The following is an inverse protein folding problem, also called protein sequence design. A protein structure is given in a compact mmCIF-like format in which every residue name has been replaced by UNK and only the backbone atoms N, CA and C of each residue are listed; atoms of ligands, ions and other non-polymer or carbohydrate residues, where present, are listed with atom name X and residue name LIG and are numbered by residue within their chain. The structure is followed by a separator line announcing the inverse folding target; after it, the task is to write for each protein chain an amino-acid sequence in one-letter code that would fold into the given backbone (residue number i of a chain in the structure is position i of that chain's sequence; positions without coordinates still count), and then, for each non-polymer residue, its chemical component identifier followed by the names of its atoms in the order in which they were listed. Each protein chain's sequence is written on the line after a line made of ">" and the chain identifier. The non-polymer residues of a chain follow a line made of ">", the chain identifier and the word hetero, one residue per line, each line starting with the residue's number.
data_IF_506778691208
#
_entry.id   IF_506778691208
#
_cell.length_a   1.000
_cell.length_b   1.000
_cell.length_c   1.000
_cell.angle_alpha   90.00
_cell.angle_beta   90.00
_cell.angle_gamma   90.00
#
_symmetry.space_group_name_H-M   'P 1'
#
loop_
_entity.id
_entity.type
_entity.pdbx_description
1 polymer ?
#
# COMPACT_ATOMS: atom_id res chain seq x y z
N UNK A 1 -18.50 21.64 -2.53
CA UNK A 1 -17.22 20.38 -2.95
C UNK A 1 -16.43 20.45 -1.95
N UNK A 2 -15.86 19.33 -1.94
CA UNK A 2 -14.79 18.92 -0.68
C UNK A 2 -13.30 20.21 -1.57
N UNK A 3 -12.21 20.69 -0.56
CA UNK A 3 -11.45 20.56 -1.03
C UNK A 3 -10.07 19.88 -0.10
N UNK A 4 -9.12 19.90 -1.39
CA UNK A 4 -7.98 18.84 -0.95
C UNK A 4 -6.15 19.94 -0.88
N UNK A 5 -5.37 19.14 -0.84
CA UNK A 5 -4.46 19.93 -0.57
C UNK A 5 -3.42 17.73 -0.76
N UNK A 6 -2.32 19.00 -1.26
CA UNK A 6 -1.27 17.19 -1.09
C UNK A 6 -0.05 17.92 -0.75
N UNK A 7 0.50 16.85 0.18
CA UNK A 7 1.39 17.23 0.68
C UNK A 7 2.77 16.08 0.54
N UNK A 8 3.90 16.57 -0.14
CA UNK A 8 4.41 15.54 -1.03
C UNK A 8 4.44 15.41 -2.10
N UNK A 9 5.21 16.23 -3.40
CA UNK A 9 4.78 16.67 -4.93
C UNK A 9 6.10 15.21 -5.17
N UNK A 10 5.73 13.85 -4.98
CA UNK A 10 7.09 12.95 -5.59
C UNK A 10 6.40 12.56 -6.72
N UNK A 11 7.12 11.11 -6.76
CA UNK A 11 6.53 10.16 -8.03
C UNK A 11 5.13 9.56 -7.56
N UNK A 12 4.47 9.66 -6.61
CA UNK A 12 3.25 9.16 -6.26
C UNK A 12 2.00 10.46 -6.68
N UNK A 13 2.55 11.15 -6.35
CA UNK A 13 1.44 12.57 -5.94
C UNK A 13 0.81 12.60 -7.38
N UNK A 14 1.31 12.27 -8.63
CA UNK A 14 1.05 12.33 -9.56
C UNK A 14 -0.33 11.83 -10.23
N UNK A 15 -0.67 10.70 -9.30
CA UNK A 15 -1.80 9.88 -9.33
C UNK A 15 -3.07 10.25 -8.37
N UNK A 16 -2.24 11.02 -7.64
CA UNK A 16 -3.73 11.77 -6.47
C UNK A 16 -3.67 12.80 -6.84
N UNK A 17 -2.51 13.80 -7.47
CA UNK A 17 -3.62 15.11 -8.67
C UNK A 17 -4.68 15.09 -9.80
N UNK A 18 -3.96 13.58 -10.13
CA UNK A 18 -4.99 12.99 -11.58
C UNK A 18 -6.30 12.82 -10.70
N UNK A 19 -6.73 12.27 -9.99
CA UNK A 19 -7.34 11.74 -9.33
C UNK A 19 -8.53 12.47 -8.63
N UNK A 20 -7.99 13.64 -7.90
CA UNK A 20 -8.53 15.28 -7.28
C UNK A 20 -8.99 15.55 -8.59
N UNK A 21 -8.42 15.87 -9.93
CA UNK A 21 -8.81 16.62 -11.21
C UNK A 21 -9.91 15.70 -11.63
N UNK A 22 -10.01 14.32 -12.02
CA UNK A 22 -10.80 13.83 -12.15
C UNK A 22 -12.34 13.79 -11.33
N UNK A 23 -12.06 13.73 -10.20
CA UNK A 23 -13.52 13.76 -9.42
C UNK A 23 -13.75 15.27 -9.38
N UNK A 24 -13.93 16.02 -9.76
CA UNK A 24 -13.66 17.55 -9.68
C UNK A 24 -13.76 18.18 -8.64
N UNK A 25 -12.52 17.62 -7.42
CA UNK A 25 -12.02 17.96 -6.08
C UNK A 25 -11.53 19.18 -6.08
N UNK A 26 -11.74 20.36 -5.41
CA UNK A 26 -10.63 21.66 -5.54
C UNK A 26 -9.27 21.59 -4.89
N UNK A 27 -8.66 21.53 -5.70
CA UNK A 27 -6.96 21.58 -5.22
C UNK A 27 -6.39 22.63 -4.81
N UNK A 28 -6.77 23.01 -3.01
CA UNK A 28 -6.61 24.66 -3.03
C UNK A 28 -5.02 24.95 -2.32
N UNK A 29 -4.36 24.01 -2.37
CA UNK A 29 -2.54 23.75 -2.61
C UNK A 29 -1.81 22.71 -2.44
N UNK A 30 -0.59 22.80 -2.71
CA UNK A 30 0.21 21.45 -2.65
C UNK A 30 1.77 21.84 -1.58
N UNK A 31 2.35 21.02 -1.17
CA UNK A 31 3.43 21.44 -0.24
C UNK A 31 4.69 20.57 -0.40
N UNK A 32 5.51 20.87 -0.72
CA UNK A 32 6.83 19.49 -0.77
C UNK A 32 8.02 20.60 -0.29
N UNK A 33 8.80 20.38 0.90
CA UNK A 33 10.60 20.98 0.85
C UNK A 33 11.49 21.32 0.40
N UNK A 34 11.29 20.74 -0.96
CA UNK A 34 12.06 21.14 -2.09
C UNK A 34 11.21 21.99 -3.39
N UNK A 35 11.85 22.48 -3.22
CA UNK A 35 11.04 24.24 -4.22
C UNK A 35 11.09 24.22 -5.20
N UNK A 36 11.88 23.05 -5.67
CA UNK A 36 11.83 23.10 -7.22
C UNK A 36 10.10 21.88 -7.64
N UNK A 37 9.74 21.57 -6.83
CA UNK A 37 8.80 20.51 -6.53
C UNK A 37 7.39 20.91 -6.62
N UNK A 38 7.37 21.98 -5.91
CA UNK A 38 5.83 22.98 -5.79
C UNK A 38 6.30 24.55 -5.93
N UNK A 39 6.66 24.60 -6.83
CA UNK A 39 7.44 26.01 -7.36
C UNK A 39 6.43 27.32 -6.86
N UNK A 40 4.57 26.71 -6.32
CA UNK A 40 3.80 28.10 -6.06
C UNK A 40 3.30 27.56 -4.66
N UNK A 41 4.10 26.37 -4.39
CA UNK A 41 3.21 25.93 -3.27
C UNK A 41 3.96 26.06 -2.01
N UNK A 42 3.67 25.51 -0.68
CA UNK A 42 4.06 25.84 0.82
C UNK A 42 5.52 25.07 0.44
N UNK A 43 6.28 25.31 1.51
CA UNK A 43 7.19 24.36 1.80
C UNK A 43 7.25 23.73 3.32
N UNK A 44 6.38 24.09 3.98
CA UNK A 44 6.14 23.86 5.34
C UNK A 44 4.49 23.03 4.90
N UNK A 45 4.23 21.80 5.93
CA UNK A 45 3.00 21.01 5.62
C UNK A 45 1.83 22.04 6.61
N UNK A 46 2.54 22.51 7.87
CA UNK A 46 1.90 23.25 9.02
C UNK A 46 1.21 24.22 8.46
N UNK A 47 1.84 25.44 7.81
CA UNK A 47 1.76 26.60 6.92
C UNK A 47 0.65 26.31 5.86
N UNK A 48 0.97 25.50 5.55
CA UNK A 48 -0.44 25.04 4.41
C UNK A 48 -1.59 24.47 5.32
N UNK A 49 -1.38 24.08 6.39
CA UNK A 49 -2.93 23.39 7.25
C UNK A 49 -3.33 24.87 7.68
N UNK A 50 -2.78 25.52 8.39
CA UNK A 50 -3.14 26.28 8.85
C UNK A 50 -3.40 27.43 8.01
N UNK A 51 -3.59 28.03 7.02
CA UNK A 51 -3.55 28.56 5.78
C UNK A 51 -4.72 28.51 5.20
N UNK A 52 -4.74 27.21 4.35
CA UNK A 52 -5.75 26.89 3.80
C UNK A 52 -6.68 26.22 4.47
N UNK A 53 -6.78 25.76 5.18
CA UNK A 53 -7.15 24.60 5.83
C UNK A 53 -8.54 23.56 5.39
N UNK A 54 -7.80 22.76 4.16
CA UNK A 54 -8.17 21.47 3.47
C UNK A 54 -9.55 20.67 4.09
N UNK A 55 -10.29 20.22 3.35
CA UNK A 55 -11.73 19.39 4.07
C UNK A 55 -9.91 18.12 4.03
N UNK A 56 -9.40 17.72 2.96
CA UNK A 56 -8.77 16.78 2.70
C UNK A 56 -7.07 16.90 2.43
N UNK A 57 -6.27 16.18 3.58
CA UNK A 57 -4.95 16.18 2.98
C UNK A 57 -4.55 14.39 2.24
N UNK A 58 -3.90 14.43 1.11
CA UNK A 58 -3.32 13.59 0.53
C UNK A 58 -1.45 13.94 0.67
N UNK A 59 -1.41 12.59 1.98
CA UNK A 59 -0.13 12.71 2.07
C UNK A 59 0.89 11.11 0.92
N UNK A 60 1.94 11.99 0.18
CA UNK A 60 2.35 11.70 -0.74
C UNK A 60 4.32 11.15 -0.14
N UNK A 61 4.40 11.58 0.57
CA UNK A 61 5.89 12.26 1.91
C UNK A 61 7.07 10.39 1.85
N UNK A 62 8.16 10.54 2.29
CA UNK A 62 8.67 9.15 2.78
C UNK A 62 7.96 8.98 3.75
N UNK A 63 8.51 7.91 3.83
CA UNK A 63 7.52 6.78 4.74
C UNK A 63 8.15 7.26 6.87
N UNK A 64 8.82 8.01 6.90
CA UNK A 64 9.50 8.69 8.14
C UNK A 64 8.38 10.45 8.60
N UNK A 65 7.79 10.82 7.28
CA UNK A 65 7.13 11.90 7.77
C UNK A 65 5.92 11.31 7.45
N UNK A 66 5.14 10.26 7.60
CA UNK A 66 3.77 10.31 7.38
C UNK A 66 3.34 10.48 8.62
N UNK A 67 3.57 9.75 9.80
CA UNK A 67 2.94 9.73 10.88
C UNK A 67 2.72 11.23 11.68
N UNK A 68 3.88 11.92 11.45
CA UNK A 68 3.61 13.74 12.11
C UNK A 68 2.75 14.43 11.19
N UNK A 69 3.11 14.49 10.09
CA UNK A 69 2.33 15.10 8.76
C UNK A 69 0.54 14.70 9.32
N UNK A 70 0.58 13.31 9.53
CA UNK A 70 -0.98 13.18 9.76
C UNK A 70 -1.41 13.39 10.96
N UNK A 71 -0.56 13.10 12.40
CA UNK A 71 -1.54 13.80 13.44
C UNK A 71 -1.54 15.50 13.28
N UNK A 72 -0.77 16.48 12.55
CA UNK A 72 -0.61 17.68 13.18
C UNK A 72 -2.30 17.84 11.43
N UNK A 73 -2.70 17.19 10.59
CA UNK A 73 -3.39 17.45 10.40
C UNK A 73 -4.85 16.88 11.27
N UNK A 74 -4.90 15.68 11.91
CA UNK A 74 -5.58 15.28 12.75
C UNK A 74 -6.47 16.25 13.86
N UNK A 75 -5.13 16.63 14.10
CA UNK A 75 -5.34 18.04 15.59
C UNK A 75 -5.80 19.23 14.62
N UNK A 76 -5.64 19.18 13.48
CA UNK A 76 -6.63 20.60 13.29
C UNK A 76 -8.04 20.05 12.42
N UNK A 77 -8.40 18.93 12.45
CA UNK A 77 -9.98 18.16 11.62
C UNK A 77 -10.19 18.26 10.37
N UNK A 78 -8.74 17.91 9.58
CA UNK A 78 -8.46 17.21 8.77
C UNK A 78 -8.48 16.31 8.09
N UNK A 79 -9.25 15.48 7.32
CA UNK A 79 -8.95 14.11 6.96
C UNK A 79 -8.01 14.07 6.23
N UNK A 80 -7.60 12.77 6.62
CA UNK A 80 -6.17 12.08 5.37
C UNK A 80 -6.46 11.13 5.00
N UNK A 81 -6.27 11.10 3.65
CA UNK A 81 -5.66 10.20 2.84
C UNK A 81 -4.14 9.80 2.86
N UNK A 82 -3.29 8.76 3.09
CA UNK A 82 -1.91 8.26 3.68
C UNK A 82 -1.38 7.58 2.39
N UNK A 83 -0.43 7.65 1.68
CA UNK A 83 0.24 6.75 1.18
C UNK A 83 0.54 5.33 2.36
N UNK A 84 0.72 4.08 1.26
CA UNK A 84 1.43 3.34 1.89
C UNK A 84 3.26 3.68 2.38
N UNK A 85 3.84 2.98 3.61
CA UNK A 85 2.95 2.04 4.61
C UNK A 85 2.60 3.54 5.38
N UNK A 86 1.78 2.46 6.57
CA UNK A 86 1.22 3.66 7.35
C UNK A 86 2.68 4.74 7.96
N UNK A 87 3.33 3.90 8.14
CA UNK A 87 4.32 4.42 9.15
C UNK A 87 5.94 3.78 8.66
N UNK A 88 6.87 4.34 9.02
CA UNK A 88 8.39 3.56 8.43
C UNK A 88 8.50 2.48 9.86
N UNK A 89 7.80 2.56 10.89
CA UNK A 89 7.75 1.72 11.81
C UNK A 89 6.50 1.56 12.74
N UNK A 90 6.66 -0.08 13.61
CA UNK A 90 5.25 -0.18 14.65
C UNK A 90 4.80 0.79 15.37
N UNK A 91 6.05 1.33 16.14
CA UNK A 91 5.73 2.18 17.03
C UNK A 91 5.06 3.63 16.37
N UNK A 92 5.79 3.96 15.34
CA UNK A 92 5.06 5.21 14.64
C UNK A 92 3.56 4.63 14.95
N UNK A 93 3.00 3.58 13.89
CA UNK A 93 2.21 3.44 13.30
C UNK A 93 1.09 3.54 14.53
N UNK A 94 1.62 2.69 15.54
CA UNK A 94 0.46 3.06 16.96
C UNK A 94 0.54 4.21 17.47
N UNK A 95 1.31 5.23 17.58
CA UNK A 95 1.14 6.76 17.84
C UNK A 95 0.15 7.17 16.63
N UNK A 96 -0.08 6.97 15.90
CA UNK A 96 -1.31 6.96 14.27
C UNK A 96 -2.27 6.63 15.19
N UNK A 97 -2.41 5.18 15.53
CA UNK A 97 -3.43 4.93 16.13
C UNK A 97 -4.36 5.21 17.29
N UNK A 98 -3.48 5.82 18.19
CA UNK A 98 -3.77 6.43 19.52
C UNK A 98 -4.49 7.12 18.80
N UNK A 99 -3.62 8.70 17.92
CA UNK A 99 -3.98 9.94 17.45
C UNK A 99 -5.51 10.19 17.16
N UNK A 100 -5.97 8.96 16.32
CA UNK A 100 -6.74 8.40 15.10
C UNK A 100 -7.96 8.36 16.33
N UNK A 101 -8.01 7.57 17.23
CA UNK A 101 -9.52 7.08 18.52
C UNK A 101 -9.06 8.53 19.40
N UNK A 102 -8.76 9.59 19.40
CA UNK A 102 -8.33 10.74 20.33
C UNK A 102 -9.24 12.01 18.98
N UNK A 103 -9.87 11.78 18.18
CA UNK A 103 -9.95 12.22 17.07
C UNK A 103 -11.05 11.54 15.63
N UNK A 104 -12.29 10.84 16.47
CA UNK A 104 -13.21 10.09 15.74
C UNK A 104 -13.91 10.58 14.74
N UNK A 105 -13.81 11.85 14.63
CA UNK A 105 -14.68 13.02 13.56
C UNK A 105 -13.84 12.71 12.31
N UNK A 106 -12.54 12.38 12.31
CA UNK A 106 -11.57 12.81 11.46
C UNK A 106 -11.47 11.67 10.63
N UNK A 107 -11.80 11.44 9.69
CA UNK A 107 -11.33 10.19 8.56
C UNK A 107 -9.54 10.03 8.36
N UNK A 108 -9.31 8.43 8.36
CA UNK A 108 -8.07 8.65 7.71
C UNK A 108 -8.40 7.16 7.19
N UNK A 109 -7.72 7.48 5.58
CA UNK A 109 -7.59 6.18 4.54
C UNK A 109 -6.31 6.11 4.16
N UNK A 110 -6.01 4.73 4.39
CA UNK A 110 -4.15 4.21 3.64
C UNK A 110 -4.67 3.62 1.91
N UNK A 111 -3.86 4.08 1.57
CA UNK A 111 -3.75 3.80 0.16
C UNK A 111 -3.36 1.79 -0.14
N UNK A 112 -3.99 1.15 0.20
CA UNK A 112 -3.76 -0.11 -0.04
C UNK A 112 -4.49 -0.46 -1.35
N UNK A 113 -4.17 0.16 -2.27
CA UNK A 113 -5.44 0.08 -3.44
C UNK A 113 -5.43 -1.25 -4.27
N UNK A 114 -4.63 -2.16 -3.90
CA UNK A 114 -4.64 -3.14 -4.44
C UNK A 114 -5.75 -3.77 -4.26
N UNK A 115 -6.04 -3.81 -3.09
CA UNK A 115 -7.99 -4.34 -2.60
C UNK A 115 -9.13 -3.76 -3.69
N UNK A 116 -9.00 -2.87 -4.77
CA UNK A 116 -9.50 -2.36 -5.50
C UNK A 116 -9.20 -2.89 -6.68
N UNK A 117 -8.59 -3.59 -7.06
CA UNK A 117 -7.89 -4.86 -8.77
C UNK A 117 -9.52 -5.20 -8.62
N UNK A 118 -10.05 -5.10 -9.98
CA UNK A 118 -11.13 -6.25 -10.16
C UNK A 118 -10.77 -7.83 -9.86
N UNK A 119 -9.69 -8.05 -10.41
CA UNK A 119 -9.06 -9.72 -10.32
C UNK A 119 -9.01 -9.65 -8.76
N UNK A 120 -8.56 -8.81 -7.61
CA UNK A 120 -8.62 -9.13 -6.17
C UNK A 120 -10.05 -8.96 -5.43
N UNK A 121 -10.83 -8.11 -6.04
CA UNK A 121 -12.38 -8.32 -5.51
C UNK A 121 -13.00 -9.29 -5.52
N UNK A 122 -12.71 -10.06 -7.30
CA UNK A 122 -13.79 -11.31 -7.74
C UNK A 122 -12.67 -12.82 -6.85
N UNK A 123 -11.49 -12.29 -7.42
CA UNK A 123 -10.82 -13.72 -6.17
C UNK A 123 -11.36 -13.61 -5.14
N UNK A 124 -11.61 -12.53 -3.81
CA UNK A 124 -12.05 -12.39 -2.48
C UNK A 124 -13.52 -12.82 -2.33
N UNK A 125 -14.28 -12.43 -3.58
CA UNK A 125 -15.77 -12.94 -3.71
C UNK A 125 -15.91 -14.15 -3.89
N UNK A 126 -15.41 -15.02 -4.97
CA UNK A 126 -15.06 -16.15 -5.24
C UNK A 126 -14.81 -17.19 -3.58
N UNK A 127 -13.78 -16.97 -2.79
CA UNK A 127 -13.49 -17.25 -1.68
C UNK A 127 -14.54 -17.04 -0.72
N UNK A 128 -15.17 -16.13 -0.58
CA UNK A 128 -16.15 -15.88 0.66
C UNK A 128 -17.45 -16.43 0.13
N UNK A 129 -17.56 -16.72 -0.81
CA UNK A 129 -18.59 -17.84 -1.30
C UNK A 129 -18.67 -18.95 -0.83
N UNK A 130 -17.85 -20.04 -0.30
CA UNK A 130 -17.68 -21.25 -0.39
C UNK A 130 -17.62 -22.48 -1.32
N UNK A 131 -18.09 -21.60 -2.43
CA UNK A 131 -18.11 -22.40 -3.20
C UNK A 131 -16.52 -23.43 -4.13
N UNK A 132 -15.39 -22.75 -3.84
CA UNK A 132 -14.03 -23.38 -4.04
C UNK A 132 -13.80 -24.58 -2.45
N UNK A 133 -14.59 -24.16 -1.34
CA UNK A 133 -14.00 -25.31 -0.60
C UNK A 133 -13.12 -24.43 -0.04
N UNK A 134 -12.35 -24.86 0.87
CA UNK A 134 -11.18 -24.08 2.33
C UNK A 134 -10.20 -24.02 1.41
N UNK A 135 -9.62 -22.68 1.97
CA UNK A 135 -8.30 -22.70 1.32
C UNK A 135 -7.11 -23.40 1.75
N UNK A 136 -6.38 -23.54 0.97
CA UNK A 136 -5.30 -24.68 1.15
C UNK A 136 -3.72 -24.34 1.75
N UNK A 137 -3.80 -23.26 0.85
CA UNK A 137 -2.52 -22.43 0.92
C UNK A 137 -2.22 -21.66 -0.56
N UNK A 138 -1.18 -21.00 -0.23
CA UNK A 138 -0.98 -20.19 -1.44
C UNK A 138 0.66 -19.58 -1.53
N UNK A 139 0.72 -18.83 -2.69
CA UNK A 139 2.13 -18.36 -2.83
C UNK A 139 2.17 -17.21 -4.09
N UNK A 140 3.05 -16.32 -3.69
CA UNK A 140 3.23 -15.01 -3.99
C UNK A 140 4.76 -14.57 -4.38
N UNK A 141 4.94 -14.30 -5.48
CA UNK A 141 6.19 -13.45 -6.17
C UNK A 141 5.81 -11.64 -6.56
N UNK A 142 7.06 -11.28 -5.58
CA UNK A 142 7.51 -9.64 -6.31
C UNK A 142 8.83 -9.64 -7.41
N UNK A 143 8.66 -9.83 -8.09
CA UNK A 143 9.79 -9.63 -9.21
C UNK A 143 10.85 -8.72 -9.74
N UNK A 144 11.14 -7.45 -9.19
CA UNK A 144 11.33 -6.77 -9.60
C UNK A 144 12.99 -6.25 -9.82
N UNK A 145 13.07 -5.46 -11.10
CA UNK A 145 14.05 -4.31 -10.89
C UNK A 145 14.20 -3.09 -10.19
N UNK A 146 15.30 -2.76 -9.66
CA UNK A 146 15.59 -1.62 -9.40
C UNK A 146 17.25 -1.16 -9.33
N UNK A 147 18.02 -0.55 -10.09
CA UNK A 147 18.99 0.39 -9.87
C UNK A 147 19.83 0.84 -9.14
N UNK A 148 20.65 1.54 -9.00
CA UNK A 148 21.39 1.91 -7.68
C UNK A 148 20.93 3.60 -8.32
N UNK A 149 20.85 3.94 -9.36
CA UNK A 149 19.65 5.66 -9.51
C UNK A 149 18.61 5.48 -8.76
N UNK A 150 17.61 4.69 -8.81
CA UNK A 150 16.47 4.54 -8.31
C UNK A 150 16.83 5.09 -6.67
N UNK A 151 18.10 4.41 -5.57
CA UNK A 151 18.40 4.52 -4.64
C UNK A 151 19.22 6.18 -4.31
N UNK A 152 19.74 6.52 -5.42
CA UNK A 152 20.33 7.68 -5.61
C UNK A 152 19.55 8.69 -6.06
N UNK A 153 18.32 8.88 -6.59
CA UNK A 153 17.52 9.76 -7.00
C UNK A 153 16.84 10.30 -5.78
N UNK A 154 16.32 9.05 -4.67
CA UNK A 154 15.46 9.02 -3.93
C UNK A 154 16.46 8.59 -2.40
N UNK A 155 17.24 9.04 -1.69
CA UNK A 155 18.33 8.24 -0.83
C UNK A 155 17.42 7.78 0.41
N UNK A 156 15.72 8.16 0.68
CA UNK A 156 15.63 7.69 1.58
C UNK A 156 14.99 6.27 1.62
N UNK A 157 14.83 5.76 0.55
CA UNK A 157 14.61 4.69 -0.07
C UNK A 157 15.14 3.62 0.44
N UNK A 158 16.60 4.08 0.43
CA UNK A 158 17.62 3.07 0.87
C UNK A 158 18.51 3.02 2.58
N UNK A 159 17.45 3.81 2.94
CA UNK A 159 18.14 3.90 4.82
C UNK A 159 16.93 3.51 5.72
N UNK A 160 16.85 2.63 6.10
CA UNK A 160 16.44 1.86 7.44
C UNK A 160 15.51 3.00 8.17
N UNK A 161 16.21 3.82 8.67
CA UNK A 161 15.70 5.41 9.50
C UNK A 161 14.90 6.13 9.03
N UNK A 162 14.50 6.12 7.68
CA UNK A 162 13.81 6.63 6.71
C UNK A 162 12.78 5.81 6.17
N UNK A 163 13.01 4.92 5.78
CA UNK A 163 12.15 3.48 4.56
C UNK A 163 11.33 2.82 5.66
N UNK A 164 12.03 2.92 6.77
CA UNK A 164 11.38 1.61 7.94
C UNK A 164 12.05 0.55 7.61
N UNK A 165 12.81 -0.06 6.20
CA UNK A 165 13.31 -1.22 5.46
C UNK A 165 13.03 -1.12 4.24
N UNK A 166 13.48 -2.38 3.31
CA UNK A 166 13.86 -1.88 1.83
C UNK A 166 12.27 -3.00 0.93
N UNK A 167 12.51 -4.21 0.12
CA UNK A 167 12.28 -4.84 -0.42
C UNK A 167 10.46 -4.97 0.24
N UNK A 168 10.17 -5.44 1.22
CA UNK A 168 9.16 -6.16 2.24
C UNK A 168 8.16 -4.71 1.84
N UNK A 169 8.53 -3.48 2.87
CA UNK A 169 8.08 -2.39 2.70
C UNK A 169 7.72 -1.31 2.25
N UNK A 170 8.59 -1.40 0.62
CA UNK A 170 8.22 -0.67 -0.20
C UNK A 170 7.52 -0.99 -1.53
N UNK A 171 7.89 -2.24 -2.12
CA UNK A 171 7.61 -2.86 -2.66
C UNK A 171 6.32 -4.21 -2.59
N UNK A 172 7.05 -5.12 -1.86
CA UNK A 172 5.77 -6.22 -1.00
C UNK A 172 4.72 -5.80 -0.29
N UNK A 173 4.53 -5.13 0.28
CA UNK A 173 3.25 -4.83 1.02
C UNK A 173 2.36 -4.72 0.53
N UNK A 174 2.19 -4.34 -0.20
CA UNK A 174 0.82 -4.58 -1.58
C UNK A 174 0.61 -6.18 -1.69
N UNK A 175 1.40 -7.04 -1.95
CA UNK A 175 1.34 -8.50 -2.18
C UNK A 175 1.25 -8.84 -0.77
N UNK A 176 1.74 -8.55 0.38
CA UNK A 176 1.51 -9.17 1.62
C UNK A 176 0.03 -8.75 1.94
N UNK A 177 -0.51 -7.47 2.08
CA UNK A 177 -1.62 -7.17 2.04
C UNK A 177 -2.69 -7.81 1.44
N UNK A 178 -2.58 -8.46 0.03
CA UNK A 178 -3.94 -9.02 -0.58
C UNK A 178 -3.47 -10.59 -0.24
N UNK A 179 -2.18 -10.77 0.39
CA UNK A 179 -2.25 -12.56 0.55
C UNK A 179 -2.87 -12.17 2.20
N UNK A 180 -2.92 -11.94 2.83
CA UNK A 180 -4.04 -11.55 4.33
C UNK A 180 -5.12 -11.97 4.22
N UNK A 181 -5.60 -10.53 2.96
CA UNK A 181 -6.84 -9.95 2.88
C UNK A 181 -7.63 -11.43 2.01
N UNK A 182 -6.83 -12.38 1.21
CA UNK A 182 -7.22 -13.27 0.54
C UNK A 182 -7.44 -14.78 1.49
N UNK A 183 -6.11 -14.96 2.11
CA UNK A 183 -6.00 -16.33 2.81
C UNK A 183 -6.75 -16.10 4.46
N UNK A 184 -6.86 -15.11 4.94
CA UNK A 184 -7.50 -14.71 6.21
C UNK A 184 -6.06 -14.42 6.71
N UNK A 185 -6.15 -13.78 8.39
CA UNK A 185 -5.69 -13.35 9.15
C UNK A 185 -4.40 -14.66 9.36
N UNK A 186 -3.36 -13.84 9.32
CA UNK A 186 -2.04 -14.41 9.80
C UNK A 186 -1.69 -14.58 11.32
N UNK A 187 -1.51 -15.51 11.52
CA UNK A 187 -0.90 -15.87 13.23
C UNK A 187 0.55 -16.20 13.57
N UNK A 188 1.27 -16.89 12.41
CA UNK A 188 2.60 -16.72 12.89
C UNK A 188 2.98 -16.07 11.17
N UNK A 189 4.44 -15.49 11.58
CA UNK A 189 5.27 -15.13 10.26
C UNK A 189 6.92 -15.50 10.10
N UNK A 190 7.36 -16.22 9.70
CA UNK A 190 8.63 -16.68 9.74
C UNK A 190 9.48 -15.98 8.19
N UNK A 191 10.73 -15.50 8.29
CA UNK A 191 10.84 -14.90 7.20
C UNK A 191 12.43 -14.85 7.01
N UNK A 192 13.04 -14.99 5.83
CA UNK A 192 14.52 -14.34 5.97
C UNK A 192 14.90 -13.19 5.38
N UNK A 193 15.63 -12.34 5.10
CA UNK A 193 15.92 -10.35 4.49
C UNK A 193 17.34 -10.69 4.04
N UNK A 194 17.86 -10.09 2.90
CA UNK A 194 18.80 -10.27 2.19
C UNK A 194 19.07 -9.22 1.83
N UNK A 195 20.87 -8.54 1.72
CA UNK A 195 21.13 -7.67 0.96
C UNK A 195 22.05 -8.28 -0.35
N UNK A 196 21.82 -8.64 -1.54
CA UNK A 196 22.60 -9.66 -2.45
C UNK A 196 22.92 -8.50 -3.51
N UNK A 197 22.10 -7.48 -3.61
CA UNK A 197 22.52 -6.58 -4.96
C UNK A 197 23.18 -5.01 -5.34
N UNK A 198 23.23 -4.59 -3.69
CA UNK A 198 23.20 -3.56 -3.64
C UNK A 198 24.59 -2.89 -2.25
N UNK A 199 25.18 -4.10 -1.93
CA UNK A 199 26.43 -4.33 -0.94
C UNK A 199 25.60 -3.31 0.09
N UNK A 200 26.81 -2.35 0.24
CA UNK A 200 26.73 -1.35 1.50
C UNK A 200 26.51 0.37 0.99
N UNK A 201 25.78 0.08 -0.15
CA UNK A 201 24.96 1.82 -0.82
C UNK A 201 23.43 1.40 -0.31
N UNK A 202 22.80 0.89 0.69
CA UNK A 202 22.06 0.97 0.84
C UNK A 202 22.12 -0.06 2.28
N UNK A 203 21.02 0.33 3.74
CA UNK A 203 20.90 -0.94 4.21
C UNK A 203 19.79 -1.10 4.80
N UNK A 204 19.25 -1.40 3.60
CA UNK A 204 17.85 -2.24 3.68
C UNK A 204 17.63 -3.30 2.88
N UNK A 205 17.11 -4.26 3.24
CA UNK A 205 17.20 -5.59 2.48
C UNK A 205 16.64 -4.83 1.00
N UNK A 206 17.09 -5.90 0.08
CA UNK A 206 16.73 -6.18 -1.45
C UNK A 206 15.63 -7.30 -2.31
N UNK A 207 16.23 -8.47 -0.93
CA UNK A 207 15.23 -9.45 -1.18
C UNK A 207 15.05 -10.66 0.23
N UNK A 208 13.97 -10.48 0.65
CA UNK A 208 13.54 -11.38 1.22
C UNK A 208 12.09 -12.60 1.18
N UNK A 209 12.49 -13.35 1.61
CA UNK A 209 11.42 -14.87 1.53
C UNK A 209 10.53 -14.80 2.71
N UNK A 210 9.45 -15.30 3.02
CA UNK A 210 8.19 -15.54 3.95
C UNK A 210 7.67 -16.84 4.29
N UNK A 211 7.22 -17.47 5.07
CA UNK A 211 6.11 -18.11 5.40
C UNK A 211 5.18 -17.84 6.41
N UNK A 212 3.90 -17.92 5.92
CA UNK A 212 2.86 -17.31 6.77
C UNK A 212 1.96 -18.51 7.16
N UNK A 213 1.59 -18.72 8.83
CA UNK A 213 0.71 -19.31 8.59
C UNK A 213 -0.95 -18.73 9.04
N UNK A 214 -2.40 -19.07 8.53
CA UNK A 214 -3.22 -18.30 8.37
C UNK A 214 -4.04 -18.92 9.42
N UNK A 215 -5.18 -18.16 9.99
CA UNK A 215 -5.74 -18.95 11.29
C UNK A 215 -6.88 -19.47 10.88
N UNK A 216 -6.85 -19.67 9.37
CA UNK A 216 -7.96 -20.72 8.43
C UNK A 216 -6.93 -22.24 8.76
N UNK A 217 -5.68 -22.24 8.73
CA UNK A 217 -5.39 -23.60 8.77
C UNK A 217 -3.69 -23.50 7.70
N UNK A 218 -4.26 -22.64 6.83
CA UNK A 218 -3.62 -22.19 5.42
C UNK A 218 -2.30 -21.79 5.55
N UNK A 219 -1.12 -22.30 4.80
CA UNK A 219 0.05 -21.80 4.79
C UNK A 219 0.11 -21.06 3.34
N UNK A 220 1.24 -20.30 3.46
CA UNK A 220 1.20 -20.01 2.59
C UNK A 220 3.08 -19.19 2.28
N UNK A 221 3.89 -18.97 0.88
CA UNK A 221 4.97 -18.30 1.08
C UNK A 221 5.01 -17.15 -0.03
N UNK A 222 5.72 -15.85 0.21
CA UNK A 222 6.27 -14.79 -0.19
C UNK A 222 7.75 -14.62 -0.49
N UNK A 223 8.06 -14.69 -1.82
CA UNK A 223 9.63 -14.47 -2.53
C UNK A 223 9.27 -12.84 -2.87
N UNK A 224 9.85 -11.91 -2.58
CA UNK A 224 10.36 -10.77 -2.87
C UNK A 224 11.59 -10.53 -3.49
N UNK A 225 11.74 -9.46 -4.55
CA UNK A 225 13.48 -9.31 -4.96
C UNK A 225 13.01 -8.24 -5.55
N UNK A 226 14.25 -6.93 -5.61
CA UNK A 226 14.32 -6.01 -6.45
C UNK A 226 15.46 -6.03 -7.26
N UNK A 227 16.02 -7.28 -7.27
CA UNK A 227 17.38 -7.40 -7.48
C UNK A 227 17.24 -8.55 -9.11
N UNK A 228 15.82 -8.35 -9.29
CA UNK A 228 15.47 -9.06 -10.55
C UNK A 228 16.13 -8.31 -12.45
N UNK A 229 16.17 -9.29 -13.30
CA UNK A 229 16.42 -8.91 -14.49
C UNK A 229 15.66 -7.76 -14.75
N UNK A 230 14.51 -7.47 -14.75
CA UNK A 230 13.35 -6.52 -15.12
C UNK A 230 12.27 -7.11 -14.33
N UNK A 231 11.25 -5.98 -14.44
CA UNK A 231 9.90 -6.17 -13.39
C UNK A 231 9.24 -7.42 -14.15
N UNK A 232 8.47 -8.00 -13.29
CA UNK A 232 7.64 -9.09 -13.63
C UNK A 232 6.45 -9.05 -13.23
N UNK A 233 5.40 -8.83 -13.90
CA UNK A 233 4.58 -9.21 -13.27
C UNK A 233 3.92 -9.88 -11.82
N UNK A 234 3.39 -9.38 -10.64
CA UNK A 234 3.49 -9.58 -9.72
C UNK A 234 2.40 -10.42 -9.80
N UNK A 235 2.84 -12.09 -9.00
CA UNK A 235 1.60 -13.64 -9.16
C UNK A 235 1.35 -13.68 -7.47
N UNK A 236 0.14 -13.37 -7.91
CA UNK A 236 -0.08 -14.59 -6.42
C UNK A 236 -1.20 -15.69 -6.87
N UNK A 237 -0.86 -17.00 -6.39
CA UNK A 237 -1.73 -18.21 -6.35
C UNK A 237 -2.16 -18.59 -4.83
N UNK A 238 -3.44 -18.98 -5.07
CA UNK A 238 -4.46 -19.50 -4.14
C UNK A 238 -4.95 -20.90 -4.31
N UNK A 239 -4.46 -21.80 -3.70
CA UNK A 239 -5.34 -23.34 -3.40
C UNK A 239 -6.18 -23.38 -3.09
N UNK A 240 -7.96 -23.97 -3.06
CA UNK A 240 -8.72 -24.25 -2.57
C UNK A 240 -8.60 -26.03 -2.32
N UNK A 241 -10.00 -26.41 -1.71
CA UNK A 241 -9.99 -27.51 -2.46
C UNK A 241 -10.40 -28.39 -3.60
N UNK A 242 -11.07 -26.99 -4.10
CA UNK A 242 -12.22 -27.38 -5.90
C UNK A 242 -11.22 -26.60 -6.74
N UNK A 243 -10.35 -25.57 -6.63
CA UNK A 243 -9.65 -24.95 -7.42
C UNK A 243 -8.49 -24.18 -7.21
N UNK A 244 -7.21 -23.86 -8.18
CA UNK A 244 -6.88 -22.78 -7.87
C UNK A 244 -6.90 -21.70 -8.61
N UNK A 245 -6.53 -20.59 -7.83
CA UNK A 245 -6.61 -19.04 -8.70
C UNK A 245 -5.40 -18.60 -8.59
N UNK A 246 -4.86 -17.99 -9.50
CA UNK A 246 -4.03 -17.27 -10.13
C UNK A 246 -4.07 -15.76 -10.91
N UNK A 247 -3.69 -14.38 -9.75
CA UNK A 247 -3.80 -13.29 -10.32
C UNK A 247 -2.32 -13.46 -10.30
N UNK A 248 -2.14 -12.78 -11.79
CA UNK A 248 -1.26 -12.33 -12.70
C UNK A 248 -1.42 -11.53 -13.71
N UNK A 249 -1.68 -9.89 -13.24
CA UNK A 249 -2.71 -9.14 -14.16
C UNK A 249 -4.14 -9.57 -14.22
N UNK A 250 -4.40 -10.33 -15.37
CA UNK A 250 -5.26 -11.70 -14.83
C UNK A 250 -5.60 -11.87 -14.22
N UNK A 251 -7.17 -12.32 -13.40
CA UNK A 251 -7.41 -13.78 -12.81
C UNK A 251 -7.47 -15.05 -13.65
N UNK A 252 -6.95 -16.05 -13.67
CA UNK A 252 -7.43 -17.19 -13.90
C UNK A 252 -8.08 -18.40 -12.70
N UNK A 253 -8.76 -18.72 -13.14
CA UNK A 253 -9.77 -20.10 -11.96
C UNK A 253 -9.61 -21.17 -12.61
N UNK A 254 -8.54 -22.10 -12.29
CA UNK A 254 -8.74 -23.14 -12.98
C UNK A 254 -9.69 -24.18 -12.00
N UNK A 255 -10.65 -25.11 -11.96
CA UNK A 255 -10.79 -26.30 -11.51
C UNK A 255 -10.54 -27.28 -11.27
N UNK A 256 -11.09 -28.40 -10.44
CA UNK A 256 -10.47 -29.58 -10.38
C UNK A 256 -11.01 -30.39 -11.13
N UNK A 257 -12.17 -30.09 -11.88
CA UNK A 257 -12.91 -30.65 -13.08
C UNK A 257 -12.45 -30.45 -14.00
N UNK A 258 -11.47 -29.70 -14.70
CA UNK A 258 -10.49 -29.05 -15.78
C UNK A 258 -11.49 -27.93 -16.55
N UNK A 259 -12.52 -27.02 -15.72
CA UNK A 259 -12.94 -26.26 -16.51
C UNK A 259 -11.64 -24.55 -16.03
N UNK A 260 -11.58 -23.99 -16.71
CA UNK A 260 -10.98 -23.03 -16.26
C UNK A 260 -11.42 -21.55 -16.80
N UNK A 261 -11.88 -20.43 -16.37
CA UNK A 261 -12.13 -19.27 -16.31
C UNK A 261 -10.81 -18.40 -16.41
N UNK A 262 -11.67 -17.34 -16.91
CA UNK A 262 -10.76 -15.95 -16.94
C UNK A 262 -11.60 -14.81 -16.82
N UNK A 263 -10.58 -13.83 -15.77
CA UNK A 263 -11.38 -12.38 -15.72
C UNK A 263 -9.96 -11.68 -15.88
N UNK A 264 -10.25 -10.50 -17.04
CA UNK A 264 -9.26 -9.24 -17.23
C UNK A 264 -9.50 -8.36 -15.99
N UNK A 265 -7.96 -8.06 -16.06
CA UNK A 265 -7.92 -6.86 -15.06
C UNK A 265 -7.98 -5.71 -15.92
N UNK A 266 -9.15 -4.34 -15.51
CA UNK A 266 -8.79 -3.58 -15.85
C UNK A 266 -7.37 -2.57 -16.32
N UNK A 267 -7.41 -2.48 -17.86
CA UNK A 267 -6.32 -2.09 -17.69
C UNK A 267 -6.16 -0.23 -17.89
N UNK A 268 -5.31 0.65 -17.58
CA UNK A 268 -5.13 2.01 -17.29
C UNK A 268 -4.76 2.16 -18.93
N UNK A 269 -5.04 3.03 -19.39
CA UNK A 269 -4.93 3.80 -20.60
C UNK A 269 -2.74 4.06 -21.10
N UNK A 270 -2.87 3.96 -22.52
CA UNK A 270 -1.42 4.00 -22.88
C UNK A 270 -0.74 5.22 -21.78
N UNK A 271 0.22 5.40 -20.92
CA UNK A 271 0.78 6.44 -20.75
C UNK A 271 1.17 5.74 -18.75
N UNK A 272 0.32 5.38 -18.61
CA UNK A 272 0.48 5.00 -16.48
C UNK A 272 1.60 4.01 -16.62
N UNK A 273 2.34 3.96 -15.22
CA UNK A 273 2.88 2.28 -15.16
C UNK A 273 2.05 1.91 -14.21
N UNK A 274 2.14 0.32 -14.99
CA UNK A 274 0.50 -0.40 -15.16
C UNK A 274 0.44 -0.77 -13.60
N UNK A 275 1.18 -0.63 -12.61
CA UNK A 275 1.21 -1.14 -10.93
C UNK A 275 -0.02 0.16 -10.57
N UNK A 276 0.65 1.07 -11.17
CA UNK A 276 -0.41 2.63 -10.19
C UNK A 276 -2.06 2.64 -10.80
N UNK A 277 -2.49 1.86 -11.95
CA UNK A 277 -3.56 1.72 -12.61
C UNK A 277 -4.77 2.22 -11.89
N UNK A 278 -5.91 1.69 -12.17
CA UNK A 278 -7.13 2.49 -11.96
C UNK A 278 -7.52 2.25 -10.43
N UNK A 279 -7.07 1.72 -9.70
CA UNK A 279 -7.12 1.53 -8.49
C UNK A 279 -6.62 2.08 -7.24
N UNK A 280 -5.66 2.84 -7.77
CA UNK A 280 -5.51 4.47 -6.97
C UNK A 280 -7.23 5.10 -6.77
N UNK A 281 -7.24 5.70 -8.24
CA UNK A 281 -8.15 6.25 -8.40
C UNK A 281 -9.98 6.20 -7.87
N UNK A 282 -9.87 4.39 -8.51
CA UNK A 282 -11.09 3.84 -7.15
C UNK A 282 -10.96 3.93 -5.64
N UNK A 283 -10.04 3.92 -4.92
CA UNK A 283 -9.54 3.94 -3.51
C UNK A 283 -9.93 5.40 -3.04
N UNK A 284 -9.28 6.47 -3.96
CA UNK A 284 -9.32 7.87 -3.70
C UNK A 284 -10.68 8.21 -3.54
N UNK A 285 -12.13 7.94 -5.02
CA UNK A 285 -13.23 7.85 -5.40
C UNK A 285 -14.32 7.48 -4.17
N UNK A 286 -13.43 6.48 -3.57
CA UNK A 286 -14.33 5.84 -2.53
C UNK A 286 -14.54 6.86 -0.94
N UNK A 287 -12.69 6.90 -1.10
CA UNK A 287 -12.79 7.58 0.58
C UNK A 287 -13.37 8.98 0.35
N UNK A 288 -13.44 9.93 -0.71
CA UNK A 288 -14.31 10.84 -0.88
C UNK A 288 -15.62 10.94 -0.62
N UNK A 289 -16.27 9.76 -1.20
CA UNK A 289 -17.72 9.22 -0.81
C UNK A 289 -18.21 9.13 0.31
N UNK A 290 -17.31 8.62 0.94
CA UNK A 290 -17.04 8.51 2.71
C UNK A 290 -17.19 9.58 3.24
N UNK A 291 -16.77 10.21 3.11
CA UNK A 291 -16.37 11.44 4.30
C UNK A 291 -17.65 12.31 4.82
N UNK A 292 -18.96 12.09 3.97
CA UNK A 292 -20.50 12.25 4.74
C UNK A 292 -20.56 11.14 6.03
N UNK A 293 -20.50 9.95 5.64
CA UNK A 293 -20.96 8.79 6.52
C UNK A 293 -19.93 9.00 7.88
N UNK A 294 -20.67 8.28 8.80
CA UNK A 294 -19.95 8.76 10.05
C UNK A 294 -19.46 7.48 10.38
N UNK A 295 -19.21 6.14 10.11
CA UNK A 295 -18.29 5.51 10.03
C UNK A 295 -17.00 5.70 9.73
N UNK A 296 -15.53 5.25 10.20
CA UNK A 296 -14.57 5.40 9.89
C UNK A 296 -14.28 4.50 8.52
N UNK A 297 -13.11 4.81 7.83
CA UNK A 297 -13.01 4.49 6.47
C UNK A 297 -12.51 2.99 6.61
N UNK A 298 -13.00 2.29 5.45
CA UNK A 298 -12.76 0.52 5.92
C UNK A 298 -11.32 0.17 5.57
N UNK A 299 -10.55 1.02 4.83
CA UNK A 299 -9.22 1.00 5.02
C UNK A 299 -8.50 2.07 5.70
N UNK A 300 -8.58 2.05 7.29
CA UNK A 300 -8.31 2.97 7.80
C UNK A 300 -6.31 2.59 8.81
N UNK A 301 -6.19 3.31 9.40
CA UNK A 301 -4.85 3.24 10.08
C UNK A 301 -4.88 1.16 10.85
N UNK A 302 -5.57 1.20 11.35
CA UNK A 302 -5.47 -0.24 12.33
C UNK A 302 -5.78 -1.13 11.09
N UNK A 303 -6.07 -1.42 10.05
CA UNK A 303 -6.05 -2.26 8.79
C UNK A 303 -4.56 -1.42 8.29
N UNK A 304 -4.36 -0.95 7.57
CA UNK A 304 -3.42 -0.42 7.30
C UNK A 304 -1.89 -0.45 7.92
N UNK A 305 -1.78 -1.00 9.57
CA UNK A 305 -0.81 -1.22 9.87
C UNK A 305 -0.39 -2.88 9.93
N UNK A 306 -1.69 -3.75 9.55
CA UNK A 306 -1.35 -5.46 9.95
C UNK A 306 -0.33 -5.42 9.33
N UNK A 307 0.01 -5.53 7.44
CA UNK A 307 0.92 -5.63 6.81
C UNK A 307 2.48 -5.33 7.16
N UNK A 308 2.52 -4.00 8.18
CA UNK A 308 3.87 -3.73 8.74
C UNK A 308 4.08 -4.33 9.89
N UNK A 309 3.09 -4.67 10.76
CA UNK A 309 3.31 -5.51 12.09
C UNK A 309 3.94 -7.21 11.49
N UNK A 310 3.12 -7.71 10.22
CA UNK A 310 3.70 -9.07 10.09
C UNK A 310 5.88 -8.90 9.11
N UNK A 311 5.80 -7.42 8.76
CA UNK A 311 6.80 -7.39 8.55
C UNK A 311 8.06 -6.98 9.51
N UNK A 312 7.44 -6.53 10.20
CA UNK A 312 8.41 -6.28 11.49
C UNK A 312 8.67 -6.96 12.68
N UNK A 313 8.13 -8.34 12.42
CA UNK A 313 8.39 -9.33 13.50
C UNK A 313 9.13 -10.47 12.40
N UNK A 314 8.90 -10.11 11.02
CA UNK A 314 10.77 -10.61 10.16
C UNK A 314 11.60 -9.84 10.67
N UNK A 315 11.58 -8.40 10.76
CA UNK A 315 12.85 -8.13 10.92
C UNK A 315 13.59 -8.16 12.16
N UNK A 316 12.89 -8.38 12.72
CA UNK A 316 13.20 -8.87 14.25
C UNK A 316 13.87 -9.88 14.73
N UNK A 317 13.66 -11.26 13.88
CA UNK A 317 13.89 -12.49 13.85
C UNK A 317 15.31 -12.63 13.30
N UNK A 318 16.08 -11.27 12.72
CA UNK A 318 17.27 -11.41 12.55
C UNK A 318 18.34 -10.01 12.96
N UNK A 319 17.56 -9.99 14.08
CA UNK A 319 18.52 -8.46 15.03
C UNK A 319 18.81 -9.44 16.76
#
# INVERSE_FOLDING_TARGET
>A
MATAAVIGCGDVSVVHLAAIERLGVELVGVCDPEPGRAPTGYVNHRDLLDDLRPDVVHICTPHDQHVPIAIDALERGVHVLLEKPVAHTVAQAERLIAAAKDHPEVKIGVCLQNRYNLTAQAARTLLASGELGAVRGGSATVLWHRDREYYRARPWRGRTARSGGGVLINQAIHTLDLMEWLLGDVVEVRGHTGRYGFGGEIDVEDTAHLLLEHAGGARSVLFATVTNVHDAPVGIEIVTERATLLIRGDLTVSYRDGRTEVLAERRTGPGGRAYWGASHELLIADFYRQLPEPAPFWLGVEEGTRSLRLIDQVYRQHT
#
